data_IF_179412147554
#
_entry.id   IF_179412147554
#
_cell.length_a   1.000
_cell.length_b   1.000
_cell.length_c   1.000
_cell.angle_alpha   90.00
_cell.angle_beta   90.00
_cell.angle_gamma   90.00
#
_symmetry.space_group_name_H-M   'P 1'
#
loop_
_entity.id
_entity.type
_entity.pdbx_description
1 polymer ?
#
# COMPACT_ATOMS: atom_id res chain seq x y z
N UNK A 1 10.34 2.54 2.92
CA UNK A 1 10.17 1.92 1.48
C UNK A 1 8.99 3.13 0.94
N UNK A 2 8.83 3.54 -0.01
CA UNK A 2 8.50 4.36 -1.06
C UNK A 2 7.13 4.43 -1.33
N UNK A 3 6.39 3.81 -1.57
CA UNK A 3 4.90 2.69 -2.13
C UNK A 3 4.09 4.21 -2.51
N UNK A 4 4.95 5.55 -2.41
CA UNK A 4 4.32 6.87 -3.22
C UNK A 4 4.04 6.38 -4.66
N UNK A 5 4.55 5.39 -5.48
CA UNK A 5 4.97 5.23 -7.19
C UNK A 5 3.99 4.64 -7.53
N UNK A 6 3.63 3.72 -6.77
CA UNK A 6 2.86 2.64 -6.94
C UNK A 6 1.40 3.12 -6.69
N UNK A 7 0.96 3.79 -5.57
CA UNK A 7 -0.20 4.57 -5.51
C UNK A 7 -0.21 5.79 -6.79
N UNK A 8 0.52 6.24 -7.32
CA UNK A 8 0.32 7.21 -8.31
C UNK A 8 0.65 6.39 -9.65
N UNK A 9 0.49 5.36 -9.92
CA UNK A 9 0.34 4.82 -10.98
C UNK A 9 -0.91 3.73 -11.06
N UNK A 10 -1.32 3.91 -9.91
CA UNK A 10 -2.85 2.96 -9.26
C UNK A 10 -4.04 4.30 -9.51
N UNK A 11 -3.45 5.41 -9.94
CA UNK A 11 -4.14 6.57 -9.87
C UNK A 11 -4.48 6.81 -8.47
N UNK A 12 -4.10 6.68 -7.54
CA UNK A 12 -4.22 7.15 -6.14
C UNK A 12 -3.39 8.67 -5.71
N UNK A 13 -3.80 9.44 -5.84
CA UNK A 13 -3.76 10.21 -4.90
C UNK A 13 -3.30 10.37 -3.73
N UNK A 14 -2.45 9.65 -2.97
CA UNK A 14 -2.22 9.00 -2.11
C UNK A 14 -1.45 10.27 -1.73
N UNK A 15 -0.88 11.14 -0.94
CA UNK A 15 0.81 12.28 -0.61
C UNK A 15 1.52 11.50 0.46
N UNK A 16 2.77 11.93 0.35
CA UNK A 16 3.51 11.33 1.24
C UNK A 16 3.33 11.50 2.83
N UNK A 17 2.85 12.67 3.03
CA UNK A 17 2.03 12.53 4.56
C UNK A 17 1.87 11.97 4.60
N UNK A 18 0.62 11.60 4.17
CA UNK A 18 -0.99 10.62 4.47
C UNK A 18 -0.48 9.52 4.58
N UNK A 19 0.46 8.78 3.67
CA UNK A 19 1.41 7.32 4.01
C UNK A 19 1.84 7.43 5.30
N UNK A 20 2.86 8.86 5.86
CA UNK A 20 3.66 8.78 6.98
C UNK A 20 2.35 8.74 8.44
N UNK A 21 1.13 9.43 8.28
CA UNK A 21 0.07 9.16 9.33
C UNK A 21 -0.49 8.04 9.57
N UNK A 22 -0.67 7.28 7.82
CA UNK A 22 -0.95 5.70 8.07
C UNK A 22 -0.01 4.60 8.71
N UNK A 23 1.55 5.14 9.05
CA UNK A 23 2.03 4.16 9.51
C UNK A 23 2.21 4.83 10.96
N UNK A 24 1.78 5.90 11.00
CA UNK A 24 1.80 6.57 12.33
C UNK A 24 0.32 5.37 13.33
N UNK A 25 -0.69 4.58 11.98
CA UNK A 25 -2.10 4.57 12.79
C UNK A 25 -2.94 5.52 12.47
N UNK A 26 -2.88 6.72 12.06
CA UNK A 26 -3.39 7.93 12.09
C UNK A 26 -4.12 7.80 10.62
N UNK A 27 -5.36 7.23 10.71
CA UNK A 27 -5.97 7.62 9.34
C UNK A 27 -7.48 8.62 9.46
N UNK A 28 -7.18 8.97 7.83
CA UNK A 28 -8.07 9.74 7.50
C UNK A 28 -9.89 9.03 8.10
N UNK A 29 -10.96 10.03 8.05
CA UNK A 29 -12.09 9.71 8.71
C UNK A 29 -12.89 9.37 7.51
N UNK A 30 -12.61 10.18 6.15
CA UNK A 30 -12.70 9.88 5.30
C UNK A 30 -12.74 7.79 4.56
N UNK A 31 -14.08 7.76 4.46
CA UNK A 31 -13.53 6.01 3.78
C UNK A 31 -12.55 5.73 2.77
N UNK A 32 -12.62 6.31 1.53
CA UNK A 32 -12.21 6.52 0.67
C UNK A 32 -10.27 6.57 0.98
N UNK A 33 -10.32 7.82 1.21
CA UNK A 33 -8.88 7.61 1.86
C UNK A 33 -8.14 7.54 2.72
N UNK A 34 -8.75 6.50 3.84
CA UNK A 34 -8.55 5.94 4.50
C UNK A 34 -8.50 4.46 3.71
N UNK A 35 -8.67 4.22 2.66
CA UNK A 35 -8.88 2.58 2.42
C UNK A 35 -7.59 2.87 1.32
N UNK A 36 -6.88 3.89 0.55
CA UNK A 36 -5.84 4.13 0.13
C UNK A 36 -4.68 4.01 0.96
N UNK A 37 -5.15 4.70 2.36
CA UNK A 37 -4.10 4.48 3.48
C UNK A 37 -3.95 3.21 4.01
N UNK A 38 -4.87 2.17 4.16
CA UNK A 38 -4.92 0.54 4.31
C UNK A 38 -3.71 0.24 2.96
N UNK A 39 -3.92 0.58 2.21
CA UNK A 39 -3.23 0.01 1.07
C UNK A 39 -1.86 0.40 1.17
N UNK A 40 -1.76 1.65 1.13
CA UNK A 40 -0.34 2.10 1.41
C UNK A 40 0.78 1.20 2.48
N UNK A 41 -0.18 1.41 3.42
CA UNK A 41 0.78 0.12 4.59
C UNK A 41 1.04 -1.08 4.32
N UNK A 42 -0.03 -1.70 3.32
CA UNK A 42 -0.16 -3.28 2.90
C UNK A 42 0.93 -3.23 2.23
N UNK A 43 0.96 -2.51 0.89
CA UNK A 43 2.54 -2.69 0.23
C UNK A 43 3.98 -2.30 0.85
N UNK A 44 3.86 -1.76 1.93
CA UNK A 44 5.36 -1.12 2.65
C UNK A 44 5.15 -2.69 3.65
N UNK A 45 4.29 -3.25 4.28
CA UNK A 45 4.72 -4.61 4.71
C UNK A 45 5.26 -5.67 3.86
N UNK A 46 4.48 -5.44 2.64
CA UNK A 46 4.77 -6.61 1.75
C UNK A 46 6.64 -6.49 1.12
N UNK A 47 6.86 -5.49 0.84
CA UNK A 47 8.13 -4.84 0.96
C UNK A 47 9.15 -5.66 1.58
N UNK A 48 8.79 -4.91 2.52
CA UNK A 48 9.29 -5.03 4.39
C UNK A 48 9.73 -6.70 4.12
N UNK A 49 8.67 -7.72 3.85
CA UNK A 49 8.54 -9.21 4.06
C UNK A 49 9.78 -9.50 2.85
N UNK A 50 9.39 -8.75 1.97
CA UNK A 50 10.90 -9.12 0.77
C UNK A 50 11.76 -8.71 1.05
N UNK A 51 12.33 -7.62 1.45
CA UNK A 51 13.35 -7.14 1.89
C UNK A 51 14.02 -8.07 3.09
N UNK A 52 13.07 -8.34 4.04
CA UNK A 52 13.94 -9.24 5.14
C UNK A 52 13.41 -11.17 4.54
N UNK A 53 13.15 -11.12 3.51
CA UNK A 53 13.60 -12.67 2.69
C UNK A 53 12.51 -13.89 3.55
N UNK A 54 11.28 -13.13 4.24
CA UNK A 54 10.34 -13.98 4.88
C UNK A 54 9.10 -13.42 4.13
N UNK A 55 8.96 -13.72 2.57
CA UNK A 55 8.04 -13.72 1.65
C UNK A 55 7.13 -14.59 1.38
N UNK A 56 5.88 -14.60 1.79
CA UNK A 56 5.19 -15.77 1.84
C UNK A 56 5.15 -16.04 0.15
N UNK A 57 4.48 -17.12 -0.31
CA UNK A 57 4.34 -17.20 -1.25
C UNK A 57 4.02 -16.07 -2.66
N UNK A 58 4.91 -15.86 -3.30
CA UNK A 58 4.70 -14.34 -3.79
C UNK A 58 3.36 -14.28 -4.08
N UNK A 59 3.14 -15.18 -5.17
CA UNK A 59 1.74 -15.58 -6.29
C UNK A 59 0.83 -14.94 -5.86
N UNK A 60 -0.09 -15.49 -4.57
CA UNK A 60 -1.47 -14.85 -4.16
C UNK A 60 -1.26 -13.26 -3.78
N UNK A 61 -0.35 -12.67 -2.91
CA UNK A 61 -0.06 -11.28 -2.42
C UNK A 61 0.14 -10.54 -3.75
N UNK A 62 0.30 -10.86 -4.11
CA UNK A 62 1.31 -9.86 -6.05
C UNK A 62 0.01 -9.90 -6.63
N UNK A 63 -0.79 -11.28 -6.85
CA UNK A 63 -2.10 -11.61 -7.04
C UNK A 63 -3.03 -10.28 -7.05
N UNK A 64 -3.27 -10.30 -5.53
CA UNK A 64 -3.75 -9.72 -4.74
C UNK A 64 -4.26 -7.90 -4.70
N UNK A 65 -2.72 -7.70 -4.82
CA UNK A 65 -1.99 -6.06 -5.31
C UNK A 65 -2.61 -5.85 -7.26
N UNK A 66 -1.74 -6.51 -7.98
CA UNK A 66 -1.87 -6.67 -9.34
C UNK A 66 -3.95 -6.82 -10.20
N UNK A 67 -4.56 -7.02 -8.76
CA UNK A 67 -5.80 -7.62 -9.50
C UNK A 67 -6.64 -6.23 -9.39
N UNK A 68 -6.41 -5.27 -8.44
CA UNK A 68 -6.77 -3.77 -8.37
C UNK A 68 -6.48 -3.26 -9.77
N UNK A 69 -5.32 -3.76 -10.24
CA UNK A 69 -4.98 -2.57 -11.48
C UNK A 69 -6.17 -3.23 -12.53
N UNK A 70 -6.81 -3.86 -12.63
CA UNK A 70 -7.69 -4.62 -13.41
C UNK A 70 -9.50 -4.18 -13.43
N UNK A 71 -9.54 -3.86 -12.31
CA UNK A 71 -11.33 -2.86 -12.57
C UNK A 71 -11.42 -1.37 -11.69
#
# INVERSE_FOLDING_TARGET
MNCYYSNLIEGHDTHPRDIDKALAQNYADELKKRALQKEAVAHITVQKMIDDGNAPDLFWMLFRLLIKLAV
#
